data_IF_158933849551
#
_entry.id   IF_158933849551
#
_cell.length_a   1.000
_cell.length_b   1.000
_cell.length_c   1.000
_cell.angle_alpha   90.00
_cell.angle_beta   90.00
_cell.angle_gamma   90.00
#
_symmetry.space_group_name_H-M   'P 1'
#
loop_
_entity.id
_entity.type
_entity.pdbx_description
1 polymer ?
#
# COMPACT_ATOMS: atom_id res chain seq x y z
N UNK A 1 11.26 8.90 34.44
CA UNK A 1 11.87 8.25 33.69
C UNK A 1 10.94 7.89 32.59
N UNK A 2 11.07 8.98 31.90
CA UNK A 2 10.01 8.74 30.58
C UNK A 2 10.96 7.92 29.10
N UNK A 3 10.31 7.19 29.01
CA UNK A 3 11.18 5.40 27.94
C UNK A 3 10.61 6.59 26.38
N UNK A 4 11.89 7.31 25.65
CA UNK A 4 11.93 7.39 24.39
C UNK A 4 11.16 6.21 23.81
N UNK A 5 10.12 5.79 23.82
CA UNK A 5 9.43 4.77 22.23
C UNK A 5 10.20 5.20 21.52
N UNK A 6 11.14 4.33 20.90
CA UNK A 6 11.73 4.37 19.69
C UNK A 6 10.42 4.65 18.49
N UNK A 7 9.87 5.48 17.91
CA UNK A 7 9.61 5.59 16.73
C UNK A 7 10.17 5.79 15.69
N UNK A 8 11.06 4.25 15.53
CA UNK A 8 11.22 3.43 14.30
C UNK A 8 10.45 2.97 13.92
N UNK A 9 9.62 2.99 12.93
CA UNK A 9 9.30 1.66 12.37
C UNK A 9 9.77 0.53 11.94
N UNK A 10 11.24 0.54 11.84
CA UNK A 10 12.43 -0.74 11.52
C UNK A 10 11.92 -2.10 12.13
N UNK A 11 11.38 -1.84 13.21
CA UNK A 11 11.47 -3.24 14.18
C UNK A 11 9.74 -3.24 14.46
N UNK A 12 8.74 -2.89 14.21
CA UNK A 12 8.01 -3.24 13.47
C UNK A 12 7.37 -4.40 12.48
N UNK A 13 6.23 -5.53 13.33
CA UNK A 13 6.05 -6.29 12.29
C UNK A 13 4.37 -5.59 11.25
N UNK A 14 4.86 -5.16 10.13
CA UNK A 14 4.11 -4.62 9.30
C UNK A 14 2.83 -5.61 8.83
N UNK A 15 2.83 -6.92 9.76
CA UNK A 15 1.54 -7.78 9.63
C UNK A 15 0.43 -7.91 10.73
N UNK A 16 1.58 -7.42 12.05
CA UNK A 16 0.77 -7.30 13.34
C UNK A 16 -0.48 -6.31 13.01
N UNK A 17 -1.83 -6.53 13.56
CA UNK A 17 -2.55 -5.82 13.84
C UNK A 17 -3.88 -6.23 14.69
N UNK A 18 -4.60 -5.28 15.24
CA UNK A 18 -5.73 -5.75 16.09
C UNK A 18 -6.80 -5.91 15.61
N UNK A 19 -6.98 -7.63 14.95
CA UNK A 19 -8.06 -7.49 13.90
C UNK A 19 -9.41 -6.71 14.58
N UNK A 20 -10.20 -7.15 15.39
CA UNK A 20 -11.45 -6.65 16.03
C UNK A 20 -11.03 -4.89 16.18
N UNK A 21 -10.18 -4.04 15.95
CA UNK A 21 -10.62 -2.61 15.60
C UNK A 21 -10.63 -2.12 14.26
N UNK A 22 -10.03 -3.50 13.54
CA UNK A 22 -10.28 -2.67 11.80
C UNK A 22 -11.80 -2.90 11.11
N UNK A 23 -12.46 -1.76 11.03
CA UNK A 23 -14.00 -2.03 10.26
C UNK A 23 -14.31 -3.07 8.92
N UNK A 24 -15.11 -3.71 9.34
CA UNK A 24 -15.39 -4.72 7.99
C UNK A 24 -15.32 -3.58 6.64
N UNK A 25 -14.98 -4.73 5.73
CA UNK A 25 -15.23 -3.85 4.31
C UNK A 25 -16.89 -4.30 3.71
N UNK A 26 -17.45 -4.89 4.32
CA UNK A 26 -18.33 -5.62 3.52
C UNK A 26 -19.19 -4.84 2.65
N UNK A 27 -19.19 -5.29 1.54
CA UNK A 27 -20.30 -4.05 0.38
C UNK A 27 -19.49 -2.85 0.27
N UNK A 28 -18.24 -2.84 0.12
CA UNK A 28 -17.43 -1.49 -0.22
C UNK A 28 -16.23 -2.45 -1.27
N UNK A 29 -15.65 -1.37 -2.25
CA UNK A 29 -14.93 -1.60 -3.42
C UNK A 29 -13.60 -1.19 -3.15
N UNK A 30 -12.58 -2.02 -3.25
CA UNK A 30 -11.13 -1.28 -3.36
C UNK A 30 -10.96 -1.38 -4.86
N UNK A 31 -9.81 -0.65 -5.09
CA UNK A 31 -8.98 -0.44 -6.48
C UNK A 31 -7.32 -0.65 -5.77
N UNK A 32 -6.61 -1.55 -6.29
CA UNK A 32 -5.72 -1.26 -6.25
C UNK A 32 -4.78 -1.54 -7.51
N UNK A 33 -3.57 -0.76 -7.22
CA UNK A 33 -2.43 -0.11 -8.51
C UNK A 33 -1.22 -0.81 -7.65
N UNK A 34 -0.87 -1.91 -8.99
CA UNK A 34 0.72 -2.39 -8.58
C UNK A 34 1.18 -2.43 -9.70
N UNK A 35 2.72 -1.90 -9.34
CA UNK A 35 3.81 -2.09 -9.83
C UNK A 35 4.43 -3.70 -9.94
N UNK A 36 4.94 -3.68 -11.37
CA UNK A 36 5.53 -4.88 -11.63
C UNK A 36 7.14 -4.97 -12.16
N UNK A 37 7.67 -3.95 -11.65
CA UNK A 37 8.84 -3.56 -11.74
C UNK A 37 9.56 -4.25 -9.88
N UNK A 38 10.06 -4.88 -10.11
CA UNK A 38 10.20 -5.48 -8.47
C UNK A 38 9.22 -6.75 -8.26
N UNK A 39 8.43 -7.27 -9.40
CA UNK A 39 7.24 -8.05 -9.10
C UNK A 39 7.76 -9.13 -8.20
N UNK A 40 8.60 -10.12 -7.42
CA UNK A 40 8.57 -10.62 -6.49
C UNK A 40 8.24 -10.10 -5.31
N UNK A 41 8.50 -8.88 -4.67
CA UNK A 41 8.05 -8.46 -3.98
C UNK A 41 6.99 -7.70 -4.24
N UNK A 42 6.33 -6.70 -5.20
CA UNK A 42 5.06 -6.01 -4.93
C UNK A 42 3.77 -7.35 -5.41
N UNK A 43 4.13 -8.27 -5.93
CA UNK A 43 3.23 -9.25 -5.96
C UNK A 43 2.94 -10.30 -4.68
N UNK A 44 4.00 -10.42 -3.57
CA UNK A 44 3.85 -10.53 -2.34
C UNK A 44 3.02 -9.40 -1.50
N UNK A 45 3.63 -7.95 -1.65
CA UNK A 45 2.77 -7.19 -1.60
C UNK A 45 0.85 -6.85 -1.43
N UNK A 46 1.24 -7.66 -2.57
CA UNK A 46 -0.20 -7.64 -3.80
C UNK A 46 -1.38 -8.94 -2.80
N UNK A 47 -0.57 -10.06 -2.65
CA UNK A 47 -1.19 -11.00 -2.26
C UNK A 47 -2.15 -10.89 -0.76
N UNK A 48 -0.70 -10.44 0.19
CA UNK A 48 -1.13 -10.10 1.62
C UNK A 48 -2.21 -8.85 1.22
N UNK A 49 -2.05 -8.17 0.88
CA UNK A 49 -3.07 -6.88 0.73
C UNK A 49 -4.33 -7.57 0.24
N UNK A 50 -4.99 -8.48 -0.77
CA UNK A 50 -6.10 -9.08 -1.20
C UNK A 50 -6.81 -10.25 -0.23
N UNK A 51 -5.68 -10.93 0.42
CA UNK A 51 -5.88 -11.61 1.42
C UNK A 51 -6.28 -10.66 2.85
N UNK A 52 -5.72 -10.09 2.90
CA UNK A 52 -6.36 -9.09 4.41
C UNK A 52 -7.62 -8.43 3.83
N UNK A 53 -8.03 -7.91 2.76
CA UNK A 53 -9.36 -7.18 2.64
C UNK A 53 -10.54 -8.28 2.35
N UNK A 54 -10.21 -9.60 1.77
CA UNK A 54 -11.41 -10.70 1.73
C UNK A 54 -11.59 -11.13 3.44
N UNK A 55 -10.25 -11.51 4.46
CA UNK A 55 -10.66 -11.46 5.59
C UNK A 55 -11.40 -10.73 6.00
N UNK A 56 -11.53 -9.42 5.88
CA UNK A 56 -11.89 -8.44 6.46
C UNK A 56 -13.73 -8.22 6.26
N UNK A 57 -14.02 -9.19 4.78
CA UNK A 57 -15.46 -8.97 4.37
C UNK A 57 -15.82 -8.66 2.77
N UNK A 58 -14.75 -8.28 2.50
CA UNK A 58 -14.96 -7.85 1.32
C UNK A 58 -15.03 -8.81 -0.12
N UNK A 59 -15.31 -8.82 -1.04
CA UNK A 59 -15.97 -9.91 -1.92
C UNK A 59 -14.50 -9.56 -3.01
N UNK A 60 -14.00 -10.47 -3.52
CA UNK A 60 -13.17 -10.89 -4.42
C UNK A 60 -13.57 -10.05 -5.76
N UNK A 61 -14.91 -9.70 -6.18
CA UNK A 61 -15.53 -9.29 -7.13
C UNK A 61 -15.25 -7.96 -6.89
N UNK A 62 -15.24 -7.41 -5.54
CA UNK A 62 -14.79 -5.90 -5.19
C UNK A 62 -13.76 -5.17 -5.34
N UNK A 63 -13.07 -6.09 -5.96
CA UNK A 63 -11.50 -6.00 -5.69
C UNK A 63 -10.96 -6.04 -6.85
N UNK A 64 -10.53 -4.82 -7.65
CA UNK A 64 -10.32 -3.92 -9.18
C UNK A 64 -8.71 -4.04 -8.98
N UNK A 65 -8.01 -4.71 -9.65
CA UNK A 65 -6.67 -5.00 -9.71
C UNK A 65 -6.08 -4.09 -10.92
N UNK A 66 -5.17 -3.52 -11.28
CA UNK A 66 -4.89 -2.70 -12.00
C UNK A 66 -3.12 -2.69 -11.93
N UNK A 67 -1.68 -3.49 -13.40
CA UNK A 67 -0.77 -3.62 -13.13
C UNK A 67 -0.23 -2.68 -14.12
N UNK A 68 0.62 -2.01 -13.72
CA UNK A 68 1.57 -0.77 -14.26
C UNK A 68 2.99 -1.35 -14.23
N UNK A 69 3.71 -0.25 -15.20
CA UNK A 69 5.26 -0.78 -15.38
C UNK A 69 6.10 -0.63 -13.79
N UNK A 70 6.14 0.70 -13.54
CA UNK A 70 6.58 1.04 -12.25
C UNK A 70 5.94 1.54 -11.11
N UNK A 71 6.62 2.26 -9.83
CA UNK A 71 6.00 3.10 -9.02
C UNK A 71 5.97 4.11 -9.29
N UNK A 72 6.35 4.91 -10.51
CA UNK A 72 6.72 6.68 -10.83
C UNK A 72 4.76 6.39 -11.51
N UNK A 73 4.23 5.55 -11.98
CA UNK A 73 2.51 5.16 -12.75
C UNK A 73 1.95 4.85 -11.68
N UNK A 74 2.23 4.83 -10.08
CA UNK A 74 0.77 4.43 -9.64
C UNK A 74 -0.29 5.62 -9.47
N UNK A 75 0.06 7.01 -9.15
CA UNK A 75 -0.72 7.49 -9.16
C UNK A 75 -1.35 7.88 -10.53
N UNK A 76 -1.10 7.91 -11.24
CA UNK A 76 -2.32 7.71 -12.50
C UNK A 76 -3.03 6.59 -12.67
N UNK A 77 -2.54 5.61 -12.54
CA UNK A 77 -3.49 4.17 -12.02
C UNK A 77 -4.42 4.34 -11.01
N UNK A 78 -4.19 4.92 -9.89
CA UNK A 78 -4.68 5.17 -8.79
C UNK A 78 -6.01 5.59 -9.23
N UNK A 79 -5.94 6.92 -10.05
CA UNK A 79 -7.18 7.73 -10.13
C UNK A 79 -8.03 7.12 -11.19
N UNK A 80 -7.25 6.84 -12.11
CA UNK A 80 -7.62 5.91 -13.06
C UNK A 80 -8.79 4.91 -12.78
N UNK A 81 -8.16 4.15 -11.66
CA UNK A 81 -9.46 3.21 -11.14
C UNK A 81 -10.51 3.24 -10.11
N UNK A 82 -10.35 5.01 -9.88
CA UNK A 82 -11.46 5.93 -9.23
C UNK A 82 -12.34 6.29 -9.71
N UNK A 83 -11.89 6.44 -11.42
CA UNK A 83 -12.71 7.06 -12.19
C UNK A 83 -13.76 6.69 -12.88
N UNK A 84 -13.26 4.73 -13.04
CA UNK A 84 -14.03 3.34 -13.87
C UNK A 84 -14.83 3.06 -12.92
N UNK A 85 -14.29 2.99 -11.07
CA UNK A 85 -14.86 2.17 -9.97
C UNK A 85 -15.54 3.23 -9.31
N UNK A 86 -16.74 3.07 -8.22
CA UNK A 86 -17.11 3.29 -7.42
C UNK A 86 -16.52 2.69 -6.52
N UNK A 87 -15.03 3.76 -6.23
CA UNK A 87 -14.15 2.83 -4.92
C UNK A 87 -14.76 3.31 -3.61
N UNK A 88 -14.11 2.55 -2.25
CA UNK A 88 -13.78 3.33 -0.81
C UNK A 88 -12.46 3.71 -0.82
N UNK A 89 -11.42 3.57 -1.38
CA UNK A 89 -10.34 3.46 -1.19
C UNK A 89 -9.21 3.01 -2.59
N UNK A 90 -8.32 3.51 -2.87
CA UNK A 90 -7.44 3.07 -3.66
C UNK A 90 -5.96 2.92 -3.00
N UNK A 91 -5.49 1.22 -2.80
CA UNK A 91 -4.46 1.23 -2.42
C UNK A 91 -3.27 0.72 -3.67
N UNK A 92 -2.08 1.73 -3.75
CA UNK A 92 -1.04 1.91 -4.43
C UNK A 92 -0.29 1.04 -4.24
N UNK A 93 0.41 -0.28 -4.99
CA UNK A 93 1.66 -0.86 -4.39
C UNK A 93 2.90 -0.88 -5.19
N UNK A 94 3.91 -0.62 -4.34
CA UNK A 94 5.35 -0.48 -4.93
C UNK A 94 6.26 -0.82 -4.21
N UNK A 95 7.56 -0.70 -5.31
CA UNK A 95 9.17 -1.20 -4.35
C UNK A 95 9.61 -0.21 -5.75
N UNK A 96 10.72 0.77 -4.82
CA UNK A 96 12.21 1.39 -5.06
C UNK A 96 13.26 1.11 -4.37
N UNK A 97 13.99 0.18 -4.74
CA UNK A 97 15.16 0.15 -3.98
C UNK A 97 15.84 0.96 -4.60
N UNK A 98 17.32 1.59 -3.93
CA UNK A 98 18.23 2.61 -3.51
C UNK A 98 19.20 1.90 -4.55
N UNK A 99 19.50 2.71 -5.81
CA UNK A 99 20.67 2.48 -6.44
C UNK A 99 21.41 3.32 -6.66
N UNK A 100 22.50 3.42 -7.15
CA UNK A 100 23.86 4.17 -7.69
C UNK A 100 23.29 6.08 -7.57
N UNK A 101 22.12 6.13 -8.25
CA UNK A 101 21.98 7.46 -8.97
C UNK A 101 20.76 7.80 -7.41
N UNK A 102 20.72 9.04 -8.13
CA UNK A 102 19.06 9.52 -7.04
C UNK A 102 18.02 9.61 -7.56
N UNK A 103 17.76 8.85 -8.54
CA UNK A 103 16.32 8.23 -8.85
C UNK A 103 15.28 7.80 -8.02
N UNK A 104 15.92 6.85 -7.26
CA UNK A 104 14.87 6.54 -6.41
C UNK A 104 14.81 7.82 -5.26
N UNK A 105 14.84 8.81 -5.32
CA UNK A 105 14.45 10.27 -4.34
C UNK A 105 13.31 11.01 -5.34
N UNK A 106 13.86 11.00 -6.71
CA UNK A 106 12.76 11.33 -7.59
C UNK A 106 11.54 10.61 -7.92
N UNK A 107 11.70 9.50 -7.65
CA UNK A 107 10.42 8.74 -7.83
C UNK A 107 9.17 8.99 -6.36
N UNK A 108 10.03 8.36 -5.67
CA UNK A 108 9.51 8.41 -3.90
C UNK A 108 9.39 9.65 -3.48
N UNK A 109 9.79 10.75 -4.06
CA UNK A 109 9.31 12.29 -3.10
C UNK A 109 7.90 12.58 -4.41
N UNK A 110 8.07 12.41 -5.81
CA UNK A 110 6.64 12.83 -6.71
C UNK A 110 5.55 11.86 -6.18
N UNK A 111 5.92 10.67 -6.12
CA UNK A 111 4.91 10.12 -6.07
C UNK A 111 4.01 10.08 -4.88
N UNK A 112 5.04 10.25 -3.48
CA UNK A 112 4.28 10.56 -2.25
C UNK A 112 3.84 11.66 -2.36
N UNK A 113 4.01 12.61 -2.94
CA UNK A 113 3.13 14.00 -2.75
C UNK A 113 2.07 13.91 -3.80
N UNK A 114 1.78 13.46 -5.08
CA UNK A 114 1.06 12.58 -5.81
C UNK A 114 0.01 12.74 -5.27
N UNK A 115 0.17 10.95 -4.36
CA UNK A 115 -0.60 10.52 -3.63
C UNK A 115 -1.41 11.50 -2.63
N UNK A 116 -0.69 12.27 -1.94
CA UNK A 116 -1.56 13.14 -0.90
C UNK A 116 -2.02 14.58 -1.92
N UNK A 117 -1.64 14.65 -2.87
CA UNK A 117 -2.32 15.61 -3.46
C UNK A 117 -4.18 15.28 -3.68
N UNK A 118 -3.59 13.61 -4.77
CA UNK A 118 -5.21 12.90 -4.31
C UNK A 118 -5.74 12.65 -3.54
N UNK A 119 -5.46 12.04 -2.04
CA UNK A 119 -5.71 12.69 -0.81
C UNK A 119 -6.72 13.74 -0.50
N UNK A 120 -6.06 15.02 -1.15
CA UNK A 120 -6.54 16.43 -0.40
C UNK A 120 -7.87 16.98 -1.52
N UNK A 121 -8.22 16.34 -2.71
CA UNK A 121 -8.81 16.74 -3.43
C UNK A 121 -9.80 15.67 -3.99
N UNK A 122 -9.38 14.66 -3.52
CA UNK A 122 -10.47 13.19 -4.00
C UNK A 122 -11.54 12.67 -2.84
N UNK A 123 -12.66 12.62 -2.89
CA UNK A 123 -13.33 12.26 -2.17
C UNK A 123 -13.36 10.48 -1.08
N UNK A 124 -12.08 9.94 -1.55
CA UNK A 124 -11.69 8.72 -1.37
C UNK A 124 -9.82 8.64 -1.08
N UNK A 125 -9.84 7.66 0.58
CA UNK A 125 -8.62 7.72 0.42
C UNK A 125 -7.37 7.01 -0.57
N UNK A 126 -6.04 7.57 -0.76
CA UNK A 126 -5.27 7.09 -1.52
C UNK A 126 -4.07 6.15 -0.59
N UNK A 127 -4.05 5.26 -0.39
CA UNK A 127 -2.90 4.51 0.29
C UNK A 127 -1.04 3.95 -0.31
N UNK A 128 -0.29 4.75 0.40
CA UNK A 128 0.73 4.80 0.02
C UNK A 128 1.27 3.54 0.72
N UNK A 129 1.64 1.97 0.00
CA UNK A 129 2.04 0.89 0.00
C UNK A 129 3.08 0.61 -0.73
N UNK A 130 3.94 1.87 -0.49
CA UNK A 130 4.84 1.57 -1.44
C UNK A 130 6.23 1.31 -0.36
N UNK A 131 7.54 0.36 -0.59
CA UNK A 131 8.89 0.18 -0.01
C UNK A 131 9.73 0.94 -0.75
N UNK A 132 10.49 1.61 0.55
CA UNK A 132 11.47 2.29 -0.22
C UNK A 132 12.76 1.81 0.44
N UNK A 133 12.97 0.92 0.04
CA UNK A 133 14.62 0.42 0.85
C UNK A 133 15.82 0.45 0.10
N UNK A 134 16.88 0.33 1.56
CA UNK A 134 18.17 0.91 0.33
C UNK A 134 18.97 -0.87 -0.05
N UNK A 135 18.04 -1.49 0.56
CA UNK A 135 18.55 -2.75 -0.25
C UNK A 135 17.33 -4.01 -0.42
N UNK A 136 17.57 -5.04 -1.60
CA UNK A 136 16.53 -6.26 -1.55
C UNK A 136 16.19 -6.85 -0.96
N UNK A 137 16.96 -7.21 1.00
CA UNK A 137 17.12 -7.77 1.45
C UNK A 137 16.03 -6.60 2.23
N UNK A 138 16.03 -5.57 2.77
CA UNK A 138 14.87 -4.87 3.31
C UNK A 138 13.70 -5.05 3.01
N UNK A 139 13.66 -5.20 1.20
CA UNK A 139 12.76 -5.02 0.69
C UNK A 139 11.41 -6.31 1.16
N UNK A 140 12.73 -7.56 1.00
CA UNK A 140 12.02 -8.83 1.34
C UNK A 140 11.64 -9.19 3.00
N UNK A 141 12.47 -8.41 3.54
CA UNK A 141 11.83 -8.38 5.17
C UNK A 141 10.61 -7.59 5.19
N UNK A 142 10.24 -7.08 4.25
CA UNK A 142 9.18 -6.07 4.41
C UNK A 142 7.94 -6.90 3.62
N UNK A 143 8.12 -7.59 2.74
CA UNK A 143 7.38 -8.36 1.93
C UNK A 143 7.17 -9.61 2.19
N UNK A 144 6.19 -10.03 3.60
CA UNK A 144 6.68 -11.39 4.44
C UNK A 144 7.58 -11.64 4.85
N UNK A 145 8.67 -11.41 4.77
CA UNK A 145 9.77 -12.01 5.91
C UNK A 145 9.94 -11.23 7.45
N UNK A 146 11.08 -10.61 7.89
CA UNK A 146 11.12 -10.81 9.08
C UNK A 146 10.16 -9.53 9.90
N UNK A 147 9.82 -8.71 8.73
CA UNK A 147 9.16 -7.36 9.23
C UNK A 147 7.80 -7.56 8.88
N UNK A 148 7.46 -8.17 8.41
CA UNK A 148 6.08 -8.62 7.73
C UNK A 148 5.39 -8.19 6.48
N UNK A 149 4.47 -7.99 6.02
CA UNK A 149 3.99 -7.42 4.91
C UNK A 149 3.48 -6.20 4.59
N UNK A 150 4.20 -5.29 3.90
CA UNK A 150 3.66 -3.86 3.88
C UNK A 150 2.10 -3.56 2.71
N UNK A 151 2.01 -4.87 1.87
CA UNK A 151 0.50 -4.71 1.65
C UNK A 151 -0.68 -4.99 2.76
N UNK A 152 -0.01 -6.16 3.94
CA UNK A 152 -1.27 -6.11 4.84
C UNK A 152 -2.08 -4.96 5.50
N UNK A 153 -0.30 -4.29 6.05
CA UNK A 153 -0.70 -2.54 6.57
C UNK A 153 -1.45 -1.59 5.92
N UNK A 154 -1.19 -1.71 4.51
CA UNK A 154 -1.62 -0.97 3.59
C UNK A 154 -3.19 -1.48 3.57
N UNK A 155 -3.60 -2.55 3.47
CA UNK A 155 -5.03 -3.01 3.67
C UNK A 155 -5.57 -2.76 4.70
N UNK A 156 -5.22 -2.94 5.75
CA UNK A 156 -5.70 -2.34 7.18
C UNK A 156 -5.87 -0.74 7.23
N UNK A 157 -5.24 0.05 6.70
CA UNK A 157 -5.17 1.50 6.68
C UNK A 157 -6.07 1.61 5.55
N UNK A 158 -6.51 1.07 4.42
CA UNK A 158 -7.58 1.51 3.80
C UNK A 158 -8.52 1.11 4.51
N UNK A 159 -8.99 0.01 5.01
CA UNK A 159 -10.56 -0.53 5.74
C UNK A 159 -10.83 0.77 6.97
N UNK A 160 -9.47 1.49 7.70
CA UNK A 160 -9.99 2.17 8.68
C UNK A 160 -10.00 3.34 7.97
N UNK A 161 -9.09 3.85 7.28
CA UNK A 161 -9.43 5.38 6.44
C UNK A 161 -11.07 5.37 5.78
N UNK A 162 -11.36 4.38 4.69
CA UNK A 162 -12.30 4.65 4.19
C UNK A 162 -13.59 4.24 5.33
N UNK A 163 -13.59 4.63 6.40
CA UNK A 163 -14.69 4.68 7.22
C UNK A 163 -14.56 6.06 8.57
N UNK A 164 -13.40 6.67 7.76
CA UNK A 164 -14.00 8.02 8.40
C UNK A 164 -14.89 8.82 8.15
#
# INVERSE_FOLDING_TARGET
HFSLTKMASALQNLSAYDTEKVPSGKGKSFGIAVAEWNKAITFTLLRGCIDTLLAHGVKESDIHVTYVPGTFELPYAGKTLSQRHHLAAVICLGCVIKGETDHDIYINTSVANALQQLNITSSIPYIFGVLTPNTEQQALDRAGGIHGNKGIEAAVTALKMCAI
#
